data_IF_335518776173
#
_entry.id   IF_335518776173
#
_cell.length_a   1.000
_cell.length_b   1.000
_cell.length_c   1.000
_cell.angle_alpha   90.00
_cell.angle_beta   90.00
_cell.angle_gamma   90.00
#
_symmetry.space_group_name_H-M   'P 1'
#
loop_
_entity.id
_entity.type
_entity.pdbx_description
1 polymer ?
#
# COMPACT_ATOMS: atom_id res chain seq x y z
N UNK A 1 -5.75 -10.92 7.68
CA UNK A 1 -4.94 -10.97 6.15
C UNK A 1 -3.70 -11.41 6.08
N UNK A 2 -3.79 -12.20 5.21
CA UNK A 2 -2.22 -12.70 5.42
C UNK A 2 -1.23 -11.56 4.44
N UNK A 3 -0.27 -11.68 4.66
CA UNK A 3 1.38 -11.30 4.03
C UNK A 3 1.16 -10.88 2.18
N UNK A 4 0.80 -12.41 1.76
CA UNK A 4 0.59 -13.18 0.52
C UNK A 4 -0.49 -12.12 -0.07
N UNK A 5 -1.49 -12.26 0.79
CA UNK A 5 -3.21 -11.37 -0.08
C UNK A 5 -2.82 -9.85 0.33
N UNK A 6 -1.96 -9.45 1.12
CA UNK A 6 -1.81 -7.88 1.02
C UNK A 6 -0.76 -7.93 0.02
N UNK A 7 0.33 -8.32 -0.36
CA UNK A 7 1.15 -8.39 -1.54
C UNK A 7 0.33 -8.46 -2.88
N UNK A 8 -0.06 -9.52 -3.22
CA UNK A 8 -1.26 -9.90 -4.21
C UNK A 8 -1.78 -8.92 -4.58
N UNK A 9 -2.44 -7.78 -3.72
CA UNK A 9 -3.71 -6.74 -4.41
C UNK A 9 -2.89 -6.19 -3.93
N UNK A 10 -1.98 -4.71 -3.73
CA UNK A 10 -1.45 -3.82 -3.56
C UNK A 10 -0.51 -4.13 -4.96
N UNK A 11 0.19 -5.31 -5.89
CA UNK A 11 0.94 -5.19 -6.53
C UNK A 11 -0.08 -5.24 -7.92
N UNK A 12 -1.41 -6.03 -7.94
CA UNK A 12 -2.30 -6.15 -9.12
C UNK A 12 -3.24 -4.46 -8.82
N UNK A 13 -3.47 -3.66 -7.81
CA UNK A 13 -3.86 -2.12 -7.76
C UNK A 13 -4.44 -1.46 -8.55
N UNK A 14 -3.17 -1.33 -9.42
CA UNK A 14 -3.65 -0.92 -10.71
C UNK A 14 -3.87 -0.96 -11.66
N UNK A 15 -4.29 -2.36 -11.96
CA UNK A 15 -5.20 -3.28 -12.44
C UNK A 15 -6.90 -2.81 -12.57
N UNK A 16 -6.97 -2.37 -11.17
CA UNK A 16 -8.61 -1.92 -11.07
C UNK A 16 -9.20 -1.03 -11.28
N UNK A 17 -10.58 -1.07 -11.44
CA UNK A 17 -11.23 -0.13 -12.71
C UNK A 17 -11.33 0.73 -11.54
N UNK A 18 -10.81 1.28 -10.26
CA UNK A 18 -10.88 2.15 -8.89
C UNK A 18 -9.72 2.64 -9.31
N UNK A 19 -8.68 2.21 -9.21
CA UNK A 19 -7.08 2.99 -9.89
C UNK A 19 -6.70 3.26 -10.70
N UNK A 20 -7.22 2.73 -12.03
CA UNK A 20 -7.40 3.30 -13.01
C UNK A 20 -8.01 4.78 -13.55
N UNK A 21 -9.02 4.59 -12.58
CA UNK A 21 -10.14 6.16 -12.95
C UNK A 21 -9.35 7.35 -11.75
N UNK A 22 -8.22 6.95 -10.94
CA UNK A 22 -7.44 7.97 -10.74
C UNK A 22 -5.81 8.15 -11.02
N UNK A 23 -5.62 7.11 -11.46
CA UNK A 23 -4.16 6.86 -12.23
C UNK A 23 -3.51 6.61 -11.18
N UNK A 24 -3.79 5.96 -10.35
CA UNK A 24 -3.31 4.99 -8.60
C UNK A 24 -2.67 3.54 -8.45
N UNK A 25 -1.16 3.22 -8.62
CA UNK A 25 -0.64 2.74 -8.76
C UNK A 25 -0.73 1.74 -7.36
N UNK A 26 -0.62 2.09 -6.42
CA UNK A 26 -0.82 1.31 -4.99
C UNK A 26 -2.18 1.74 -4.29
N UNK A 27 -2.86 0.92 -3.66
CA UNK A 27 -3.84 1.07 -2.30
C UNK A 27 -3.37 2.28 -1.54
N UNK A 28 -4.30 2.86 -1.19
CA UNK A 28 -4.20 3.61 0.44
C UNK A 28 -3.84 2.69 1.29
N UNK A 29 -3.89 2.84 2.47
CA UNK A 29 -4.34 2.17 3.98
C UNK A 29 -6.09 2.38 4.20
N UNK A 30 -6.14 3.29 3.74
CA UNK A 30 -7.93 3.77 3.83
C UNK A 30 -8.21 2.18 2.67
N UNK A 31 -7.86 2.19 1.24
CA UNK A 31 -8.41 1.12 0.38
C UNK A 31 -8.44 -0.35 1.26
N UNK A 32 -6.92 -0.40 1.83
CA UNK A 32 -6.45 -2.09 2.51
C UNK A 32 -7.52 -2.29 3.58
N UNK A 33 -7.88 -1.18 4.58
CA UNK A 33 -8.79 -1.30 5.91
C UNK A 33 -10.14 -1.49 5.21
N UNK A 34 -10.68 -0.91 4.30
CA UNK A 34 -12.00 -1.31 3.69
C UNK A 34 -12.06 -2.37 2.97
N UNK A 35 -11.23 -2.94 2.52
CA UNK A 35 -11.20 -4.40 1.86
C UNK A 35 -11.26 -5.42 2.57
N UNK A 36 -10.09 -5.51 3.76
CA UNK A 36 -9.67 -6.77 4.23
C UNK A 36 -10.54 -6.62 5.84
N UNK A 37 -11.06 -5.16 6.11
CA UNK A 37 -11.84 -5.09 7.09
C UNK A 37 -11.04 -5.05 8.22
N UNK A 38 -9.52 -4.55 8.13
CA UNK A 38 -8.77 -4.62 9.20
C UNK A 38 -7.91 -3.08 9.59
N UNK A 39 -7.79 -2.96 10.44
CA UNK A 39 -7.12 -1.42 11.30
C UNK A 39 -5.66 -1.30 10.51
N UNK A 40 -5.22 0.40 10.94
CA UNK A 40 -4.05 0.82 9.92
C UNK A 40 -2.88 -0.50 10.19
N UNK A 41 -2.85 -0.10 12.23
CA UNK A 41 -1.84 -0.89 12.74
C UNK A 41 -1.87 -2.13 12.28
N UNK A 42 -2.57 -3.07 11.65
CA UNK A 42 -2.58 -4.25 11.26
C UNK A 42 -2.11 -4.34 10.03
N UNK A 43 -2.43 -3.21 9.00
CA UNK A 43 -1.66 -3.04 7.70
C UNK A 43 0.01 -3.10 8.17
N UNK A 44 0.33 -2.28 9.08
CA UNK A 44 1.42 -2.11 9.05
C UNK A 44 2.61 -3.63 9.78
N UNK A 45 1.85 -4.09 10.58
CA UNK A 45 2.00 -4.90 11.16
C UNK A 45 2.18 -6.71 9.72
N UNK A 46 1.19 -6.54 8.94
CA UNK A 46 1.24 -7.09 7.59
C UNK A 46 2.38 -7.14 6.90
N UNK A 47 2.48 -5.70 6.79
CA UNK A 47 3.83 -5.21 5.79
C UNK A 47 5.44 -5.16 6.54
N UNK A 48 4.98 -5.57 7.99
CA UNK A 48 6.78 -6.11 8.69
C UNK A 48 6.46 -7.65 8.38
N UNK A 49 5.64 -8.20 8.75
CA UNK A 49 5.66 -9.71 8.43
C UNK A 49 6.24 -10.30 7.28
N UNK A 50 6.28 -9.06 6.04
CA UNK A 50 6.28 -10.04 4.76
C UNK A 50 7.74 -10.09 4.58
N UNK A 51 7.68 -11.30 3.61
CA UNK A 51 9.06 -11.91 3.55
C UNK A 51 9.81 -11.05 2.01
N UNK A 52 10.55 -10.38 2.63
CA UNK A 52 11.18 -9.73 1.31
C UNK A 52 12.19 -10.46 0.18
N UNK A 53 12.47 -11.90 0.66
CA UNK A 53 12.78 -12.65 -0.44
C UNK A 53 12.25 -13.03 -1.72
N UNK A 54 10.15 -13.13 -1.99
CA UNK A 54 9.33 -12.69 -2.04
C UNK A 54 9.33 -11.59 -3.26
N UNK A 55 9.81 -10.19 -2.83
CA UNK A 55 9.49 -9.23 -3.58
C UNK A 55 9.60 -8.09 -2.36
N UNK A 56 9.14 -6.41 -3.03
CA UNK A 56 9.21 -5.53 -1.84
C UNK A 56 7.95 -5.20 -1.50
N UNK A 57 7.37 -5.06 -0.34
CA UNK A 57 6.73 -4.83 0.39
C UNK A 57 6.42 -3.83 1.26
N UNK A 58 6.01 -2.29 1.44
CA UNK A 58 6.38 -1.76 2.30
C UNK A 58 5.37 -0.60 2.65
N UNK A 59 4.92 0.31 3.65
CA UNK A 59 3.93 1.27 3.39
C UNK A 59 5.05 2.45 3.56
N UNK A 60 4.57 3.38 2.45
CA UNK A 60 4.60 4.71 1.91
C UNK A 60 4.43 5.95 2.45
N UNK A 61 4.62 6.35 3.46
CA UNK A 61 4.84 7.52 4.70
C UNK A 61 4.93 9.12 3.38
N UNK A 62 4.91 8.84 2.28
CA UNK A 62 5.96 10.18 1.67
C UNK A 62 5.97 9.87 0.51
N UNK A 63 6.63 10.71 -0.50
CA UNK A 63 7.41 10.73 -1.50
C UNK A 63 8.47 11.89 -1.56
N UNK A 64 9.14 11.74 -3.05
CA UNK A 64 10.03 12.95 -3.85
C UNK A 64 9.46 13.68 -4.50
N UNK A 65 9.13 14.77 -4.90
CA UNK A 65 9.01 15.46 -6.07
C UNK A 65 10.16 16.43 -6.13
N UNK A 66 10.71 15.93 -7.21
CA UNK A 66 11.97 17.38 -7.34
C UNK A 66 12.72 16.71 -6.44
N UNK A 67 13.39 17.89 -5.94
CA UNK A 67 14.28 18.25 -4.47
C UNK A 67 13.31 18.30 -3.63
N UNK A 68 12.25 18.52 -3.83
CA UNK A 68 11.61 18.41 -2.42
C UNK A 68 10.62 16.32 -1.44
N UNK A 69 10.96 16.82 -0.73
CA UNK A 69 10.26 15.17 -0.04
C UNK A 69 8.50 16.00 0.35
N UNK A 70 8.01 15.31 -0.02
CA UNK A 70 6.29 15.70 0.78
C UNK A 70 6.03 14.39 1.67
N UNK A 71 5.28 14.58 2.51
CA UNK A 71 4.86 13.45 3.33
C UNK A 71 3.08 13.70 3.36
N UNK A 72 1.94 12.48 3.70
CA UNK A 72 1.03 11.65 3.50
C UNK A 72 0.55 12.92 4.55
N UNK A 73 -1.21 13.58 4.87
CA UNK A 73 -1.05 14.31 5.16
C UNK A 73 -2.11 13.61 6.42
N UNK A 74 -2.63 12.05 6.02
CA UNK A 74 -3.14 11.03 7.59
C UNK A 74 -2.50 9.87 6.81
N UNK A 75 -2.97 8.92 8.19
CA UNK A 75 -2.46 7.50 7.92
C UNK A 75 -2.90 7.08 7.03
N UNK A 76 -3.99 7.23 7.13
CA UNK A 76 -5.45 6.55 5.63
C UNK A 76 -4.54 6.76 4.69
N UNK A 77 -4.22 7.76 4.29
CA UNK A 77 -3.04 8.09 2.74
C UNK A 77 -1.98 7.44 2.42
N UNK A 78 -1.08 7.04 3.45
CA UNK A 78 -0.32 6.13 3.55
C UNK A 78 -1.05 5.21 2.26
N UNK A 79 0.87 4.57 1.53
CA UNK A 79 0.57 4.01 0.37
C UNK A 79 0.88 2.43 0.84
N UNK A 80 0.31 1.34 0.27
CA UNK A 80 0.56 -0.18 0.18
C UNK A 80 1.54 0.24 -1.09
N UNK A 81 3.19 -0.01 -0.96
CA UNK A 81 4.20 -0.20 -2.35
C UNK A 81 4.16 -1.77 -2.23
N UNK A 82 3.67 -2.41 -3.49
CA UNK A 82 4.34 -3.90 -4.09
C UNK A 82 4.70 -4.15 -5.06
N UNK A 83 5.95 -4.56 -5.58
CA UNK A 83 6.19 -5.14 -6.49
C UNK A 83 7.19 -5.87 -6.26
N UNK A 84 7.48 -6.93 -7.42
CA UNK A 84 8.75 -8.50 -7.45
C UNK A 84 9.65 -7.83 -8.35
#
# INVERSE_FOLDING_TARGET
>A
MSPSELFSYASEYATTPAAKAIGAQYPTFRDVAKRFKVTYDQIEQTCEDWDHRQGYMQPAIGGQCGSGIFTYSSRGEHLVEAYH
#
